data_IF_580589536069
#
_entry.id   IF_580589536069
#
_cell.length_a   1.000
_cell.length_b   1.000
_cell.length_c   1.000
_cell.angle_alpha   90.00
_cell.angle_beta   90.00
_cell.angle_gamma   90.00
#
_symmetry.space_group_name_H-M   'P 1'
#
loop_
_entity.id
_entity.type
_entity.pdbx_description
1 polymer ?
#
# COMPACT_ATOMS: atom_id res chain seq x y z
N UNK A 1 -25.97 -3.93 34.89
CA UNK A 1 -24.71 -4.65 34.39
C UNK A 1 -23.51 -4.36 34.56
N UNK A 2 -22.56 -5.19 35.27
CA UNK A 2 -21.05 -4.77 35.71
C UNK A 2 -20.14 -4.79 34.54
N UNK A 3 -19.73 -3.60 34.16
CA UNK A 3 -18.93 -3.93 32.91
C UNK A 3 -17.72 -4.31 33.40
N UNK A 4 -17.12 -5.72 32.67
CA UNK A 4 -16.23 -6.48 33.20
C UNK A 4 -15.04 -5.21 33.18
N UNK A 5 -14.33 -5.18 34.68
CA UNK A 5 -13.28 -4.80 34.68
C UNK A 5 -12.11 -5.09 33.72
N UNK A 6 -11.05 -4.16 33.50
CA UNK A 6 -10.20 -4.62 32.16
C UNK A 6 -9.12 -5.21 33.25
N UNK A 7 -8.31 -6.57 32.47
CA UNK A 7 -7.43 -6.86 33.44
C UNK A 7 -6.08 -6.34 33.61
N UNK A 8 -5.06 -5.48 35.06
CA UNK A 8 -4.80 -4.63 35.04
C UNK A 8 -3.45 -4.90 34.36
N UNK A 9 -3.24 -6.31 34.04
CA UNK A 9 -1.76 -6.67 32.93
C UNK A 9 -1.96 -6.97 31.65
N UNK A 10 -3.25 -6.99 31.22
CA UNK A 10 -3.49 -6.73 30.04
C UNK A 10 -2.87 -5.20 29.29
N UNK A 11 -2.56 -4.84 27.91
CA UNK A 11 -2.27 -4.33 27.09
C UNK A 11 -2.10 -4.81 25.38
N UNK A 12 -3.30 -3.86 25.35
CA UNK A 12 -3.40 -3.79 24.04
C UNK A 12 -2.47 -3.17 22.63
N UNK A 13 -1.84 -3.24 21.29
CA UNK A 13 -1.23 -2.49 20.84
C UNK A 13 -1.54 -2.49 19.42
N UNK A 14 -2.35 -1.02 19.15
CA UNK A 14 -2.31 -0.53 17.64
C UNK A 14 -0.81 -0.61 17.35
N UNK A 15 -0.65 -1.19 15.99
CA UNK A 15 0.85 -1.37 15.46
C UNK A 15 0.43 -1.50 13.81
N UNK A 16 1.73 -0.89 13.08
CA UNK A 16 1.53 -1.45 11.70
C UNK A 16 2.07 -2.31 11.26
N UNK A 17 3.25 -2.89 9.85
CA UNK A 17 3.53 -4.29 9.83
C UNK A 17 5.20 -4.21 9.96
N UNK A 18 5.93 -3.11 10.50
CA UNK A 18 6.65 -2.98 10.90
C UNK A 18 7.36 -4.19 12.62
N UNK A 19 7.08 -5.42 12.01
CA UNK A 19 7.20 -6.30 13.14
C UNK A 19 8.52 -5.89 14.45
N UNK A 20 9.93 -5.63 13.45
CA UNK A 20 11.07 -5.68 14.61
C UNK A 20 10.42 -4.42 15.54
N UNK A 21 10.28 -3.58 15.08
CA UNK A 21 9.50 -2.26 16.38
C UNK A 21 8.10 -3.10 17.03
N UNK A 22 7.63 -3.85 16.87
CA UNK A 22 5.93 -4.41 17.36
C UNK A 22 6.95 -5.26 18.61
N UNK A 23 7.87 -6.02 17.96
CA UNK A 23 8.88 -7.45 19.00
C UNK A 23 9.22 -6.45 20.02
N UNK A 24 9.99 -5.49 19.49
CA UNK A 24 11.14 -4.70 20.81
C UNK A 24 9.83 -3.93 21.71
N UNK A 25 8.92 -3.27 21.63
CA UNK A 25 7.77 -2.87 22.31
C UNK A 25 7.09 -4.08 22.85
N UNK A 26 6.72 -5.18 22.66
CA UNK A 26 6.02 -6.34 23.19
C UNK A 26 7.05 -6.95 24.06
N UNK A 27 8.65 -7.45 23.99
CA UNK A 27 9.34 -7.71 24.81
C UNK A 27 9.80 -6.66 26.29
N UNK A 28 9.51 -5.21 25.56
CA UNK A 28 9.39 -4.28 26.67
C UNK A 28 8.47 -4.30 27.91
N UNK A 29 6.86 -4.77 27.23
CA UNK A 29 6.10 -4.66 27.46
C UNK A 29 5.90 -5.86 28.98
N UNK A 30 6.49 -7.41 28.31
CA UNK A 30 6.74 -8.08 29.24
C UNK A 30 7.73 -7.75 30.37
N UNK A 31 8.63 -7.65 29.98
CA UNK A 31 9.93 -7.21 30.68
C UNK A 31 9.05 -6.27 31.90
N UNK A 32 8.14 -5.37 31.89
CA UNK A 32 7.28 -4.68 32.77
C UNK A 32 6.27 -6.13 33.48
N UNK A 33 6.19 -6.79 33.07
CA UNK A 33 5.32 -7.77 34.02
C UNK A 33 3.62 -7.79 33.20
N UNK A 34 3.84 -7.09 32.09
CA UNK A 34 2.60 -6.59 31.63
C UNK A 34 2.33 -7.82 30.21
N UNK A 35 1.28 -8.25 29.71
CA UNK A 35 0.75 -8.86 28.62
C UNK A 35 -0.13 -8.57 27.82
N UNK A 36 0.59 -8.33 26.89
CA UNK A 36 0.22 -7.39 25.35
C UNK A 36 -0.53 -8.01 24.51
N UNK A 37 -1.74 -7.63 24.02
CA UNK A 37 -2.63 -8.98 23.63
C UNK A 37 -2.02 -8.92 21.99
N UNK A 38 -2.15 -10.50 21.58
CA UNK A 38 -1.85 -10.32 20.24
C UNK A 38 -3.08 -10.28 19.06
N UNK A 39 -3.23 -9.35 18.13
CA UNK A 39 -4.39 -9.56 17.10
C UNK A 39 -5.32 -10.95 16.88
N UNK A 40 -4.34 -11.96 17.25
CA UNK A 40 -5.21 -13.31 16.78
C UNK A 40 -6.00 -13.95 18.48
N UNK A 41 -5.31 -13.65 19.12
CA UNK A 41 -6.12 -13.35 20.77
C UNK A 41 -6.84 -12.66 20.62
N UNK A 42 -7.39 -11.41 20.46
CA UNK A 42 -8.51 -10.45 20.33
C UNK A 42 -9.56 -10.73 19.68
N UNK A 43 -8.83 -11.47 18.17
CA UNK A 43 -10.20 -11.91 17.44
C UNK A 43 -10.44 -13.33 18.15
N UNK A 44 -9.83 -14.25 18.81
CA UNK A 44 -10.32 -15.53 19.54
C UNK A 44 -11.06 -15.24 21.05
N UNK A 45 -11.02 -13.84 21.33
CA UNK A 45 -11.91 -13.34 22.11
C UNK A 45 -13.28 -12.75 21.80
N UNK A 46 -13.30 -12.85 20.64
CA UNK A 46 -14.66 -12.57 19.84
C UNK A 46 -15.62 -13.80 20.09
N UNK A 47 -15.24 -14.83 20.11
CA UNK A 47 -16.14 -16.05 19.82
C UNK A 47 -16.13 -16.45 18.17
N UNK A 48 -15.91 -15.34 17.92
CA UNK A 48 -16.09 -15.74 16.11
C UNK A 48 -14.90 -16.50 15.13
N UNK A 49 -15.26 -17.00 14.44
CA UNK A 49 -14.89 -17.76 13.57
C UNK A 49 -13.96 -16.25 12.75
N UNK A 50 -14.70 -15.31 12.07
CA UNK A 50 -14.99 -14.16 11.53
C UNK A 50 -15.66 -12.99 11.57
N UNK A 51 -15.18 -12.31 13.03
CA UNK A 51 -15.61 -11.21 13.31
C UNK A 51 -15.16 -9.84 12.71
N UNK A 52 -15.97 -8.96 12.55
CA UNK A 52 -15.81 -7.35 11.63
C UNK A 52 -14.50 -7.06 12.87
N UNK A 53 -13.69 -6.09 12.16
CA UNK A 53 -13.10 -5.52 13.21
C UNK A 53 -13.18 -4.58 13.99
N UNK A 54 -14.38 -4.18 14.42
CA UNK A 54 -14.85 -2.84 15.41
C UNK A 54 -14.97 -3.81 16.39
N UNK A 55 -15.91 -5.23 16.35
CA UNK A 55 -15.64 -6.24 17.61
C UNK A 55 -14.45 -6.92 17.87
N UNK A 56 -13.21 -6.59 17.02
CA UNK A 56 -12.30 -7.40 17.62
C UNK A 56 -11.49 -6.17 18.60
N UNK A 57 -11.84 -4.90 18.60
CA UNK A 57 -11.54 -3.27 18.72
C UNK A 57 -12.27 -3.19 20.07
N UNK A 58 -13.76 -3.96 19.94
CA UNK A 58 -14.68 -3.68 21.17
C UNK A 58 -14.16 -4.73 22.54
N UNK A 59 -13.71 -6.18 21.94
CA UNK A 59 -13.19 -6.81 23.33
C UNK A 59 -11.76 -6.41 23.18
N UNK A 60 -10.69 -5.84 22.49
CA UNK A 60 -9.60 -5.64 22.53
C UNK A 60 -9.75 -4.27 24.04
N UNK A 61 -10.46 -3.28 23.60
CA UNK A 61 -10.32 -2.39 24.97
C UNK A 61 -11.34 -2.58 25.99
N UNK A 62 -12.01 -3.65 25.93
CA UNK A 62 -12.59 -4.10 26.95
C UNK A 62 -12.00 -4.69 27.91
N UNK A 63 -11.05 -5.74 27.24
CA UNK A 63 -10.28 -6.95 28.21
C UNK A 63 -8.76 -6.03 28.89
N UNK A 64 -8.30 -5.03 28.02
CA UNK A 64 -7.01 -4.56 28.03
C UNK A 64 -6.85 -3.23 28.89
N UNK A 65 -5.94 -3.41 30.26
CA UNK A 65 -6.05 -1.99 30.99
C UNK A 65 -5.63 -0.60 30.51
N UNK A 66 -4.40 -0.62 28.91
CA UNK A 66 -4.23 0.23 28.50
C UNK A 66 -4.49 -0.31 26.91
N UNK A 67 -4.12 1.17 26.25
CA UNK A 67 -4.19 0.73 24.91
C UNK A 67 -2.76 1.53 24.43
N UNK A 68 -1.67 0.85 23.78
CA UNK A 68 -0.75 1.66 23.12
C UNK A 68 -0.79 1.84 21.52
N UNK A 69 -0.57 2.89 21.18
CA UNK A 69 -0.72 2.97 19.45
C UNK A 69 0.74 3.13 19.47
N UNK A 70 1.20 2.12 18.66
CA UNK A 70 2.29 1.80 18.25
C UNK A 70 2.45 3.24 16.47
N UNK A 71 3.50 4.12 16.82
CA UNK A 71 3.45 4.79 15.87
C UNK A 71 4.60 4.71 14.68
N UNK A 72 4.64 3.74 13.77
CA UNK A 72 6.20 3.91 12.87
C UNK A 72 6.76 4.34 11.80
N UNK A 73 7.17 4.38 10.77
CA UNK A 73 7.50 5.35 9.79
C UNK A 73 7.56 4.13 8.66
N UNK A 74 6.21 3.36 8.81
CA UNK A 74 5.36 2.73 7.66
C UNK A 74 5.16 2.72 6.22
N UNK A 75 4.60 3.77 6.07
CA UNK A 75 3.92 4.20 4.53
C UNK A 75 4.92 5.47 4.91
N UNK A 76 4.69 5.66 3.58
CA UNK A 76 5.66 7.52 2.46
C UNK A 76 4.08 8.29 2.43
N UNK A 77 3.75 9.69 2.55
CA UNK A 77 3.11 10.51 2.31
C UNK A 77 3.52 12.04 2.02
N UNK A 78 2.62 12.19 0.92
CA UNK A 78 2.82 13.86 0.39
C UNK A 78 1.55 14.34 0.63
N UNK A 79 1.48 15.92 0.40
CA UNK A 79 0.40 16.58 -0.09
C UNK A 79 0.50 16.95 -1.32
N UNK A 80 -0.43 16.85 -2.26
CA UNK A 80 -0.28 17.13 -3.64
C UNK A 80 -0.08 18.22 -4.06
N UNK A 81 0.63 18.56 -4.71
CA UNK A 81 1.57 19.69 -4.78
C UNK A 81 0.55 21.00 -5.38
N UNK A 82 -0.92 20.88 -5.93
CA UNK A 82 -2.18 21.94 -6.82
C UNK A 82 -2.87 21.97 -5.31
N UNK A 83 -3.12 21.11 -4.06
CA UNK A 83 -3.51 21.81 -3.19
C UNK A 83 -2.15 22.42 -1.96
N UNK A 84 -1.08 22.79 -2.48
CA UNK A 84 0.26 23.39 -1.53
C UNK A 84 0.03 24.75 -1.96
N UNK A 85 0.42 25.54 -0.56
CA UNK A 85 0.88 27.00 -0.53
C UNK A 85 2.24 26.74 -0.95
N UNK A 86 3.00 27.66 -1.64
CA UNK A 86 4.51 27.76 -2.38
C UNK A 86 5.54 27.20 -1.14
N UNK A 87 6.32 26.69 -1.07
CA UNK A 87 7.56 26.40 -0.24
C UNK A 87 6.92 25.16 0.70
N UNK A 88 5.64 24.83 0.92
CA UNK A 88 4.90 23.92 1.78
C UNK A 88 5.37 22.73 2.01
N UNK A 89 6.24 22.34 3.34
CA UNK A 89 6.96 21.14 3.24
C UNK A 89 6.27 19.71 3.32
N UNK A 90 5.16 19.71 3.21
CA UNK A 90 4.21 18.93 3.18
C UNK A 90 4.16 18.06 1.19
N UNK A 91 4.25 18.98 0.65
CA UNK A 91 4.72 18.26 -1.01
C UNK A 91 6.33 17.85 -0.93
N UNK A 92 6.83 17.61 0.59
CA UNK A 92 7.83 16.61 0.23
C UNK A 92 7.80 15.29 1.31
N UNK A 93 8.27 14.07 0.40
CA UNK A 93 8.13 12.37 0.95
C UNK A 93 8.41 12.65 2.60
N UNK A 94 7.58 12.29 3.28
CA UNK A 94 7.52 12.08 4.85
C UNK A 94 6.65 10.65 5.06
N UNK A 95 7.43 10.33 6.30
CA UNK A 95 7.43 8.90 6.72
C UNK A 95 5.82 9.10 7.28
N UNK A 96 5.41 8.25 8.02
CA UNK A 96 4.33 8.34 8.34
C UNK A 96 3.29 6.79 8.81
N UNK A 97 2.74 6.70 10.23
CA UNK A 97 2.05 5.47 10.93
C UNK A 97 1.24 5.01 9.23
N UNK A 98 1.09 3.84 9.36
CA UNK A 98 -0.22 3.05 8.53
C UNK A 98 -1.17 3.74 8.43
N UNK A 99 -2.50 4.50 7.17
CA UNK A 99 -3.61 4.67 7.66
C UNK A 99 -4.77 3.77 9.00
N UNK A 100 -4.57 2.47 8.84
CA UNK A 100 -5.42 1.98 9.56
C UNK A 100 -4.85 1.98 11.34
N UNK A 101 -3.50 1.95 11.72
CA UNK A 101 -2.95 2.52 13.33
C UNK A 101 -3.74 4.11 13.11
N UNK A 102 -3.57 5.18 12.47
CA UNK A 102 -4.25 6.53 12.39
C UNK A 102 -5.48 6.33 12.60
N UNK A 103 -6.03 5.70 12.00
CA UNK A 103 -7.61 5.36 11.62
C UNK A 103 -8.38 4.43 13.39
N UNK A 104 -7.32 3.35 13.63
CA UNK A 104 -7.41 2.58 15.03
C UNK A 104 -7.11 3.47 16.24
N UNK A 105 -6.23 4.30 16.15
CA UNK A 105 -5.76 5.25 16.80
C UNK A 105 -6.89 6.46 17.33
N UNK A 106 -7.58 6.76 16.32
CA UNK A 106 -8.55 8.14 16.50
C UNK A 106 -9.96 7.09 17.61
N UNK A 107 -10.45 6.05 17.15
CA UNK A 107 -11.19 5.21 17.98
C UNK A 107 -11.00 4.81 19.20
N UNK A 108 -9.65 4.30 19.57
CA UNK A 108 -9.29 4.20 20.99
C UNK A 108 -9.26 5.69 21.58
N UNK A 109 -8.56 6.58 20.91
CA UNK A 109 -8.85 8.14 21.46
C UNK A 109 -10.08 8.79 21.66
N UNK A 110 -10.85 8.09 21.33
CA UNK A 110 -12.35 8.85 20.99
C UNK A 110 -13.05 8.08 22.08
N UNK A 111 -13.02 6.69 22.52
CA UNK A 111 -13.61 5.88 23.32
C UNK A 111 -12.74 6.08 24.77
N UNK A 112 -11.29 5.74 24.69
CA UNK A 112 -10.32 4.94 25.55
C UNK A 112 -9.29 6.42 26.17
N UNK A 113 -10.17 7.87 25.86
CA UNK A 113 -9.20 8.68 26.10
C UNK A 113 -7.95 8.16 27.53
N UNK A 114 -8.24 8.52 28.78
CA UNK A 114 -7.42 8.29 29.39
C UNK A 114 -6.68 7.07 29.78
N UNK A 115 -6.49 6.15 28.87
CA UNK A 115 -6.02 4.64 29.12
C UNK A 115 -5.42 4.59 27.51
N UNK A 116 -4.88 5.35 26.71
CA UNK A 116 -4.51 5.61 24.90
C UNK A 116 -3.34 6.46 25.40
N UNK A 117 -2.25 5.86 25.29
CA UNK A 117 -0.54 5.79 25.19
C UNK A 117 -0.35 5.99 23.63
N UNK A 118 0.01 6.91 23.15
CA UNK A 118 0.95 7.12 21.68
C UNK A 118 1.98 7.28 21.50
N UNK A 119 2.68 6.25 20.94
CA UNK A 119 4.01 6.07 21.05
C UNK A 119 4.58 6.31 20.11
N UNK A 120 5.47 7.27 19.53
CA UNK A 120 6.00 7.55 18.07
C UNK A 120 7.51 6.74 18.46
N UNK A 121 8.04 5.73 17.33
CA UNK A 121 9.31 5.11 17.06
C UNK A 121 10.23 5.02 16.04
N UNK A 122 10.43 6.12 16.00
CA UNK A 122 11.07 6.72 14.31
C UNK A 122 10.91 7.74 14.35
N UNK A 123 11.50 8.56 12.84
CA UNK A 123 10.74 9.65 12.61
C UNK A 123 9.40 9.29 11.38
N UNK A 124 8.86 10.44 11.85
CA UNK A 124 7.12 10.32 11.46
C UNK A 124 6.76 11.74 11.42
N UNK A 125 5.95 11.92 9.93
CA UNK A 125 4.87 13.24 10.12
C UNK A 125 4.16 13.29 11.44
N UNK A 126 4.23 14.50 11.84
CA UNK A 126 3.21 14.55 12.62
C UNK A 126 2.18 15.47 12.18
N UNK A 127 0.70 14.97 12.54
CA UNK A 127 0.05 15.83 12.13
C UNK A 127 -1.06 16.68 12.88
N UNK A 128 -1.63 17.45 12.60
CA UNK A 128 -1.78 18.59 13.64
C UNK A 128 -3.32 18.26 14.40
N UNK A 129 -3.81 17.05 14.24
CA UNK A 129 -4.76 16.89 15.41
C UNK A 129 -4.42 16.24 16.44
N UNK A 130 -2.86 15.59 16.73
CA UNK A 130 -2.40 14.94 18.10
C UNK A 130 -0.89 15.90 18.06
N UNK A 131 -1.46 17.48 18.22
CA UNK A 131 -0.67 18.27 19.08
C UNK A 131 -1.34 18.72 20.27
N UNK A 132 -2.83 18.55 20.15
CA UNK A 132 -3.05 18.79 21.30
C UNK A 132 -2.85 17.06 22.66
N UNK A 133 -2.11 16.26 22.27
CA UNK A 133 -1.71 15.58 23.22
C UNK A 133 -0.07 14.96 23.48
N UNK A 134 0.11 14.45 24.65
CA UNK A 134 1.67 14.33 24.73
C UNK A 134 1.92 13.06 24.23
N UNK A 135 2.85 12.69 23.16
CA UNK A 135 3.68 11.78 22.97
C UNK A 135 4.42 11.21 23.87
N UNK A 136 4.80 9.93 23.66
CA UNK A 136 6.04 9.20 24.03
C UNK A 136 6.98 9.15 22.80
N UNK A 137 8.13 9.79 22.82
CA UNK A 137 9.04 9.37 21.40
C UNK A 137 10.23 8.99 22.14
N UNK A 138 10.17 7.37 21.38
CA UNK A 138 11.35 6.34 21.90
C UNK A 138 12.34 7.02 21.40
N UNK A 139 13.82 6.70 22.04
CA UNK A 139 15.12 7.00 21.21
C UNK A 139 16.42 6.02 21.52
N UNK A 140 15.56 5.01 22.23
CA UNK A 140 16.68 4.13 23.32
C UNK A 140 17.37 4.46 24.24
N UNK A 141 16.91 5.35 24.67
CA UNK A 141 17.28 6.02 26.32
C UNK A 141 16.39 5.44 27.12
N UNK A 142 17.36 5.07 28.64
CA UNK A 142 16.36 4.91 29.62
C UNK A 142 15.46 5.50 30.03
N UNK A 143 15.67 7.24 30.08
CA UNK A 143 15.17 8.60 29.87
C UNK A 143 13.36 8.11 29.64
N UNK A 144 13.34 7.76 28.08
CA UNK A 144 12.11 7.73 27.54
C UNK A 144 11.24 6.14 27.84
N UNK A 145 12.44 4.96 27.88
CA UNK A 145 11.86 3.82 28.89
C UNK A 145 10.81 4.14 29.96
N UNK A 146 11.92 4.85 30.89
CA UNK A 146 10.82 5.58 32.08
C UNK A 146 9.77 6.13 31.87
N UNK A 147 9.69 6.99 30.63
CA UNK A 147 8.67 8.04 30.64
C UNK A 147 7.46 6.95 29.99
N UNK A 148 8.11 6.18 29.28
CA UNK A 148 7.01 5.14 28.89
C UNK A 148 5.98 4.20 29.90
N UNK A 149 7.02 3.64 31.09
CA UNK A 149 6.71 2.86 32.34
C UNK A 149 5.59 3.61 33.11
N UNK A 150 6.09 4.84 32.98
CA UNK A 150 4.76 5.73 33.94
C UNK A 150 3.93 6.18 33.58
N UNK A 151 3.87 6.22 32.12
CA UNK A 151 2.15 6.15 31.50
C UNK A 151 1.74 5.43 31.50
N UNK A 152 2.18 3.67 31.67
CA UNK A 152 1.40 2.74 31.52
C UNK A 152 0.85 2.77 32.73
N UNK A 153 1.87 2.96 34.29
CA UNK A 153 1.36 3.14 35.10
C UNK A 153 0.14 3.76 35.34
N UNK A 154 0.10 5.30 35.01
CA UNK A 154 -0.55 6.23 34.88
C UNK A 154 -2.33 5.83 34.30
N UNK A 155 -1.85 5.05 33.30
CA UNK A 155 -3.38 4.14 32.72
C UNK A 155 -3.44 3.39 33.59
N UNK A 156 -3.17 2.60 34.87
CA UNK A 156 -3.71 1.74 35.86
C UNK A 156 -3.06 0.44 35.33
N UNK A 157 -2.03 0.48 34.81
CA UNK A 157 -1.59 -1.02 34.43
C UNK A 157 -0.65 -1.60 35.68
N UNK A 158 -0.77 -3.06 36.45
CA UNK A 158 0.37 -3.11 37.60
C UNK A 158 1.19 -3.54 37.26
N UNK A 159 1.90 -3.05 37.57
CA UNK A 159 4.01 -2.74 36.58
C UNK A 159 4.13 -4.19 37.72
N UNK A 160 5.38 -4.77 36.85
CA UNK A 160 6.45 -5.17 37.94
C UNK A 160 7.38 -4.31 39.09
N UNK A 161 7.56 -4.55 40.12
CA UNK A 161 7.96 -3.46 41.03
C UNK A 161 9.26 -3.58 40.97
N UNK A 162 9.53 -4.51 41.43
CA UNK A 162 10.83 -5.50 41.21
C UNK A 162 11.60 -5.83 40.30
N UNK A 163 12.63 -5.28 39.83
CA UNK A 163 13.39 -5.40 38.47
C UNK A 163 13.77 -4.44 37.90
N UNK A 164 15.12 -4.59 37.16
CA UNK A 164 15.35 -3.34 35.89
C UNK A 164 15.80 -3.76 34.73
N UNK A 165 15.27 -4.95 34.41
CA UNK A 165 16.11 -6.60 32.90
C UNK A 165 14.85 -5.09 32.08
N UNK A 166 13.95 -4.38 32.04
CA UNK A 166 13.31 -3.33 31.15
C UNK A 166 13.76 -2.21 30.60
N UNK A 167 15.07 -1.97 31.22
CA UNK A 167 16.43 -1.04 31.33
C UNK A 167 17.35 -1.41 29.88
N UNK A 168 17.21 -3.03 30.13
CA UNK A 168 17.97 -3.45 28.91
C UNK A 168 17.13 -3.47 27.55
N UNK A 169 16.04 -3.56 27.48
CA UNK A 169 15.30 -3.90 26.32
C UNK A 169 15.54 -2.66 25.18
N UNK A 170 16.54 -3.35 23.67
CA UNK A 170 17.13 -2.32 22.94
C UNK A 170 16.21 -0.89 22.83
N UNK A 171 14.63 -1.04 22.01
CA UNK A 171 14.01 -0.05 21.73
C UNK A 171 14.71 0.78 20.85
N UNK A 172 15.30 0.30 20.19
CA UNK A 172 15.76 1.38 18.86
C UNK A 172 14.74 1.31 17.70
N UNK A 173 15.10 2.58 17.61
CA UNK A 173 14.09 3.38 16.73
C UNK A 173 14.18 2.92 15.36
N UNK A 174 13.39 2.94 14.04
CA UNK A 174 13.42 2.37 12.86
C UNK A 174 14.73 3.19 12.46
N UNK A 175 15.04 3.32 11.52
CA UNK A 175 16.02 3.69 10.90
C UNK A 175 15.16 4.91 9.60
N UNK A 176 15.48 5.77 9.29
CA UNK A 176 15.27 6.75 7.62
C UNK A 176 14.89 5.60 7.13
N UNK A 177 13.74 5.68 6.18
CA UNK A 177 13.16 5.06 5.26
C UNK A 177 13.92 5.03 4.14
N UNK A 178 14.00 4.25 3.36
CA UNK A 178 14.68 4.55 2.08
C UNK A 178 16.42 3.95 1.89
N UNK A 179 16.91 3.69 3.11
CA UNK A 179 18.18 3.28 3.24
C UNK A 179 19.09 3.95 2.83
N UNK A 180 19.39 5.45 3.06
CA UNK A 180 20.10 6.37 2.29
C UNK A 180 19.47 6.63 0.39
N UNK A 181 18.54 6.21 -0.05
CA UNK A 181 17.97 6.49 -0.98
C UNK A 181 17.00 7.70 -1.12
N UNK A 182 16.67 8.49 -2.20
CA UNK A 182 15.88 9.50 -2.06
C UNK A 182 14.60 8.81 -2.24
N UNK A 183 13.76 9.18 -1.08
CA UNK A 183 12.41 8.35 -0.39
C UNK A 183 11.46 9.17 -1.53
N UNK A 184 10.63 7.82 -3.06
CA UNK A 184 9.81 8.43 -3.79
C UNK A 184 8.94 9.48 -3.75
N UNK A 185 9.13 10.22 -5.00
CA UNK A 185 8.15 11.13 -5.92
C UNK A 185 8.05 10.59 -6.48
N UNK A 186 6.37 10.19 -7.22
CA UNK A 186 5.82 9.45 -8.31
C UNK A 186 4.42 9.90 -8.26
N UNK A 187 3.63 11.03 -8.62
CA UNK A 187 3.31 11.50 -10.01
C UNK A 187 3.52 12.96 -10.63
N UNK A 188 4.19 13.53 -11.28
CA UNK A 188 4.01 15.04 -11.77
C UNK A 188 3.20 14.49 -12.72
N UNK A 189 1.91 14.99 -13.29
CA UNK A 189 1.44 14.73 -14.49
C UNK A 189 2.37 15.76 -15.52
N UNK A 190 2.33 14.61 -16.25
CA UNK A 190 3.22 15.53 -17.00
C UNK A 190 2.75 16.61 -17.81
N UNK A 191 3.15 17.65 -17.69
CA UNK A 191 2.22 18.98 -18.67
C UNK A 191 2.77 18.51 -20.02
N UNK A 192 3.38 17.44 -20.74
CA UNK A 192 3.18 16.70 -21.94
C UNK A 192 2.64 15.03 -21.52
N UNK A 193 1.99 14.56 -21.59
CA UNK A 193 1.83 13.02 -21.86
C UNK A 193 2.12 12.38 -23.47
N UNK A 194 3.01 12.70 -23.44
CA UNK A 194 4.29 11.64 -24.69
C UNK A 194 4.16 10.35 -25.24
N UNK A 195 3.66 9.95 -24.31
CA UNK A 195 4.31 8.07 -24.51
C UNK A 195 2.49 7.93 -24.98
N UNK A 196 2.66 7.21 -26.10
CA UNK A 196 1.69 6.65 -26.84
C UNK A 196 0.87 5.21 -25.60
N UNK A 197 -0.29 4.92 -26.18
CA UNK A 197 -1.01 3.84 -25.69
C UNK A 197 -2.06 3.33 -26.56
N UNK A 198 -1.86 2.07 -26.62
CA UNK A 198 -2.72 1.41 -27.38
C UNK A 198 -4.20 0.66 -26.91
N UNK A 199 -5.02 0.58 -27.92
CA UNK A 199 -6.47 -0.18 -27.57
C UNK A 199 -6.58 -1.51 -28.55
N UNK A 200 -6.90 -2.55 -28.88
CA UNK A 200 -6.98 -3.32 -29.57
C UNK A 200 -8.44 -4.01 -29.57
N UNK A 201 -9.25 -4.15 -30.82
CA UNK A 201 -9.98 -4.71 -30.68
C UNK A 201 -10.75 -5.20 -31.99
N UNK A 202 -11.25 -6.49 -31.85
CA UNK A 202 -11.56 -7.73 -32.88
C UNK A 202 -12.85 -7.59 -33.67
N UNK A 203 -12.93 -7.68 -34.96
CA UNK A 203 -13.77 -7.75 -35.86
C UNK A 203 -14.28 -8.62 -36.81
N UNK A 204 -15.43 -9.24 -36.64
CA UNK A 204 -15.90 -10.53 -37.83
C UNK A 204 -16.06 -10.00 -39.12
N UNK A 205 -15.56 -10.45 -40.12
CA UNK A 205 -16.19 -10.05 -41.46
C UNK A 205 -17.30 -11.14 -42.07
N UNK A 206 -17.14 -12.21 -41.71
CA UNK A 206 -18.02 -13.39 -42.02
C UNK A 206 -17.54 -13.68 -43.63
N UNK A 207 -18.80 -14.57 -44.13
CA UNK A 207 -18.47 -16.08 -44.86
C UNK A 207 -16.79 -16.42 -45.11
N UNK A 208 -16.19 -16.49 -46.64
CA UNK A 208 -15.01 -17.23 -46.63
C UNK A 208 -13.76 -15.90 -46.48
N UNK A 209 -13.90 -14.59 -45.91
CA UNK A 209 -13.09 -13.20 -45.17
C UNK A 209 -13.01 -13.70 -44.04
N UNK A 210 -11.11 -13.51 -44.50
CA UNK A 210 -10.75 -13.39 -42.62
C UNK A 210 -11.46 -12.25 -41.44
N UNK A 211 -11.25 -12.46 -40.40
CA UNK A 211 -11.65 -11.72 -39.74
C UNK A 211 -10.17 -10.53 -39.31
N UNK A 212 -10.04 -9.45 -38.58
CA UNK A 212 -9.26 -8.25 -38.24
C UNK A 212 -9.46 -8.48 -37.24
N UNK A 213 -8.35 -7.35 -36.58
CA UNK A 213 -7.82 -6.71 -35.18
C UNK A 213 -7.79 -5.11 -35.76
N UNK A 214 -8.57 -4.25 -35.12
CA UNK A 214 -7.89 -3.31 -35.03
C UNK A 214 -7.59 -2.49 -34.24
N UNK A 215 -6.21 -1.67 -34.39
CA UNK A 215 -5.12 -1.49 -33.20
C UNK A 215 -5.74 0.37 -33.25
N UNK A 216 -5.66 0.86 -31.88
CA UNK A 216 -5.78 2.34 -32.23
C UNK A 216 -4.58 2.58 -31.03
N UNK A 217 -3.62 3.75 -31.50
CA UNK A 217 -3.06 4.52 -30.19
C UNK A 217 -4.31 5.90 -29.72
N UNK A 218 -4.97 5.51 -28.98
CA UNK A 218 -5.10 6.30 -27.90
C UNK A 218 -4.43 7.15 -26.95
N UNK A 219 -3.69 6.95 -26.86
CA UNK A 219 -2.39 7.55 -25.38
C UNK A 219 -2.10 9.01 -26.66
N UNK A 220 -1.64 10.37 -25.81
CA UNK A 220 -1.14 11.53 -26.22
C UNK A 220 0.11 11.64 -27.21
N UNK A 221 1.16 10.81 -27.50
CA UNK A 221 2.33 10.45 -28.02
C UNK A 221 1.98 9.70 -29.70
N UNK A 222 3.45 10.06 -30.27
CA UNK A 222 3.34 9.47 -31.63
C UNK A 222 4.11 8.06 -31.02
N UNK A 223 3.81 7.22 -31.67
CA UNK A 223 4.20 5.43 -31.59
C UNK A 223 5.15 5.88 -33.09
N UNK A 224 6.64 5.25 -33.02
CA UNK A 224 6.93 4.31 -34.58
C UNK A 224 7.72 3.40 -34.29
N UNK A 225 8.12 2.96 -35.34
CA UNK A 225 8.29 1.48 -35.80
C UNK A 225 7.66 0.57 -34.73
N UNK A 226 6.01 1.01 -34.94
CA UNK A 226 5.18 -0.27 -34.01
C UNK A 226 4.70 -1.64 -34.34
N UNK A 227 5.06 -2.47 -33.46
CA UNK A 227 5.16 -3.69 -34.28
C UNK A 227 4.46 -4.40 -33.10
N UNK A 228 3.72 -5.78 -33.75
CA UNK A 228 2.21 -6.20 -32.97
C UNK A 228 2.82 -7.76 -32.88
N UNK A 229 2.40 -8.43 -32.19
CA UNK A 229 2.00 -10.11 -31.81
C UNK A 229 1.27 -10.60 -31.16
N UNK A 230 1.02 -11.75 -31.26
CA UNK A 230 -0.46 -12.23 -30.56
C UNK A 230 0.94 -13.18 -29.16
N UNK A 231 0.56 -12.74 -28.28
CA UNK A 231 1.12 -13.96 -26.76
C UNK A 231 0.99 -15.22 -27.09
N UNK A 232 1.70 -15.99 -27.14
CA UNK A 232 1.69 -17.71 -27.44
C UNK A 232 0.62 -17.74 -28.55
N UNK A 233 0.48 -17.26 -29.48
CA UNK A 233 -0.03 -18.23 -30.68
C UNK A 233 -0.20 -20.00 -31.02
N UNK A 234 -1.21 -20.43 -31.34
CA UNK A 234 -1.87 -21.38 -31.45
C UNK A 234 -2.38 -21.72 -32.88
N UNK A 235 -2.33 -20.56 -33.60
CA UNK A 235 -2.77 -20.49 -34.95
C UNK A 235 -1.26 -19.98 -35.54
N UNK A 236 -1.63 -19.60 -36.80
CA UNK A 236 -1.04 -18.89 -37.99
C UNK A 236 -0.90 -17.50 -37.30
N UNK A 237 -1.93 -16.99 -36.21
CA UNK A 237 -1.25 -15.33 -36.00
C UNK A 237 -1.93 -14.08 -36.53
N UNK A 238 -1.18 -13.12 -37.14
CA UNK A 238 -1.68 -11.98 -36.96
C UNK A 238 -0.92 -11.30 -38.66
N UNK A 239 -1.41 -11.08 -39.42
CA UNK A 239 -1.12 -10.87 -40.86
C UNK A 239 -1.58 -9.19 -41.03
N UNK A 240 -0.36 -8.36 -41.68
CA UNK A 240 -0.73 -6.95 -41.99
C UNK A 240 -0.96 -6.95 -43.37
N UNK A 241 -1.45 -6.25 -43.95
CA UNK A 241 -1.83 -6.54 -45.62
C UNK A 241 -1.89 -5.23 -46.29
N UNK A 242 -0.80 -5.66 -47.39
CA UNK A 242 0.18 -4.81 -48.24
C UNK A 242 0.83 -3.52 -47.93
N UNK A 243 1.31 -4.23 -46.28
CA UNK A 243 2.73 -3.13 -45.66
C UNK A 243 2.79 -4.20 -44.70
N UNK A 244 4.33 -4.32 -44.47
CA UNK A 244 4.95 -4.89 -43.69
C UNK A 244 5.00 -4.32 -42.39
N UNK A 245 4.97 -5.23 -40.98
CA UNK A 245 5.21 -4.36 -39.47
C UNK A 245 7.03 -4.23 -39.42
N UNK A 246 7.53 -3.45 -39.18
CA UNK A 246 6.95 -2.55 -37.86
C UNK A 246 6.55 -1.25 -38.62
N UNK A 247 4.75 -0.81 -37.94
CA UNK A 247 4.48 0.80 -38.44
C UNK A 247 5.23 1.75 -38.10
N UNK A 248 6.31 2.51 -39.21
CA UNK A 248 7.15 3.66 -39.23
C UNK A 248 6.61 4.63 -37.99
N UNK A 249 5.08 4.82 -38.30
CA UNK A 249 4.96 6.18 -37.35
C UNK A 249 3.31 5.96 -36.77
N UNK A 250 2.77 6.16 -35.89
CA UNK A 250 1.42 5.76 -36.05
C UNK A 250 1.02 6.77 -34.58
N UNK A 251 0.46 7.87 -35.24
CA UNK A 251 -0.18 8.92 -34.29
C UNK A 251 -1.64 8.82 -33.07
N UNK A 252 -1.01 9.40 -32.75
CA UNK A 252 -2.13 9.66 -31.66
C UNK A 252 -3.85 9.50 -32.29
N UNK A 253 -4.58 8.94 -31.87
CA UNK A 253 -6.31 8.66 -32.25
C UNK A 253 -6.13 7.65 -33.96
N UNK A 254 -4.99 7.66 -34.06
CA UNK A 254 -4.87 6.41 -35.38
C UNK A 254 -5.09 4.85 -35.32
N UNK A 255 -5.25 4.21 -36.27
CA UNK A 255 -5.15 3.34 -36.03
C UNK A 255 -4.66 2.32 -37.39
N UNK A 256 -4.21 0.96 -37.08
CA UNK A 256 -3.77 0.32 -38.08
C UNK A 256 -4.46 -1.28 -37.68
N UNK A 257 -5.07 -2.30 -39.27
CA UNK A 257 -5.78 -3.04 -38.85
C UNK A 257 -4.68 -4.40 -39.45
N UNK A 258 -5.09 -5.47 -39.18
CA UNK A 258 -4.37 -7.07 -38.69
C UNK A 258 -5.42 -7.75 -38.75
N UNK A 259 -5.31 -8.87 -40.22
CA UNK A 259 -6.04 -9.99 -40.42
C UNK A 259 -5.93 -10.60 -39.15
N UNK A 260 -6.48 -11.31 -38.43
CA UNK A 260 -6.18 -12.39 -37.87
C UNK A 260 -6.57 -14.08 -38.01
N UNK A 261 -5.58 -14.41 -37.94
CA UNK A 261 -5.65 -16.15 -38.77
C UNK A 261 -5.48 -16.93 -37.48
N UNK A 262 -5.31 -16.49 -36.26
CA UNK A 262 -4.98 -17.19 -35.38
C UNK A 262 -6.22 -18.33 -34.58
N UNK A 263 -7.93 -18.07 -35.28
CA UNK A 263 -8.40 -19.37 -35.12
C UNK A 263 -8.35 -20.27 -36.69
N UNK A 264 -7.83 -20.13 -36.84
CA UNK A 264 -8.06 -21.27 -38.53
C UNK A 264 -7.50 -23.05 -38.48
N UNK A 265 -6.83 -23.36 -37.36
CA UNK A 265 -6.29 -24.31 -37.22
C UNK A 265 -7.78 -25.04 -37.25
N UNK A 266 -7.28 -26.55 -37.20
CA UNK A 266 -8.19 -27.03 -36.72
C UNK A 266 -8.19 -27.47 -35.02
N UNK A 267 -9.49 -27.27 -34.53
CA UNK A 267 -9.88 -27.61 -33.26
C UNK A 267 -9.71 -26.19 -32.21
N UNK A 268 -9.19 -25.05 -32.81
CA UNK A 268 -8.81 -23.82 -32.19
C UNK A 268 -9.89 -22.93 -32.33
N UNK A 269 -10.43 -22.55 -31.36
CA UNK A 269 -11.90 -22.24 -30.79
C UNK A 269 -11.52 -20.91 -29.37
N UNK A 270 -10.45 -20.08 -29.77
CA UNK A 270 -10.67 -18.75 -28.86
C UNK A 270 -11.34 -18.05 -29.04
N UNK A 271 -12.08 -17.58 -27.72
CA UNK A 271 -12.46 -16.31 -27.26
C UNK A 271 -11.92 -14.84 -27.01
N UNK A 272 -10.70 -14.99 -26.71
CA UNK A 272 -9.88 -14.19 -26.54
C UNK A 272 -8.67 -14.87 -26.81
N UNK A 273 -7.54 -13.27 -27.03
CA UNK A 273 -6.17 -13.61 -27.16
C UNK A 273 -5.39 -12.19 -26.44
N UNK A 274 -4.38 -12.49 -26.20
CA UNK A 274 -3.77 -10.96 -25.97
C UNK A 274 -2.62 -10.64 -27.30
N UNK A 275 -2.16 -9.09 -27.43
CA UNK A 275 -1.64 -8.48 -28.27
C UNK A 275 -0.15 -8.64 -27.56
N UNK A 276 0.89 -8.25 -27.78
CA UNK A 276 2.16 -7.57 -27.79
C UNK A 276 2.01 -6.78 -28.29
N UNK A 277 1.90 -5.32 -28.04
CA UNK A 277 2.54 -3.97 -29.13
C UNK A 277 3.25 -3.25 -28.64
N UNK A 278 4.52 -3.47 -29.36
CA UNK A 278 6.63 -3.00 -29.13
C UNK A 278 5.93 -2.01 -30.51
N UNK A 279 7.20 -0.55 -29.46
CA UNK A 279 7.60 0.35 -30.50
C UNK A 279 8.29 1.69 -29.95
N UNK A 280 8.86 2.32 -30.42
CA UNK A 280 9.23 3.66 -30.14
C UNK A 280 8.70 5.10 -29.94
N UNK A 281 8.51 5.81 -28.67
CA UNK A 281 8.18 6.90 -28.58
C UNK A 281 9.07 7.98 -29.13
N UNK A 282 8.79 9.21 -29.15
CA UNK A 282 8.82 10.12 -30.00
C UNK A 282 10.41 10.37 -29.75
N UNK A 283 10.51 10.96 -28.38
CA UNK A 283 11.64 10.63 -27.84
C UNK A 283 12.75 9.78 -28.23
N UNK A 284 12.56 8.41 -29.06
CA UNK A 284 13.35 7.32 -29.09
C UNK A 284 13.51 6.15 -28.22
N UNK A 285 12.49 6.22 -26.91
CA UNK A 285 12.30 5.05 -26.09
C UNK A 285 11.76 3.98 -26.70
N UNK A 286 12.26 2.66 -26.51
CA UNK A 286 11.09 1.69 -26.51
C UNK A 286 10.33 1.25 -25.82
N UNK A 287 9.28 0.66 -26.13
CA UNK A 287 8.00 0.80 -25.02
C UNK A 287 7.25 -0.63 -25.28
N UNK A 288 6.80 -1.25 -24.34
CA UNK A 288 6.07 -2.62 -24.86
C UNK A 288 4.16 -2.64 -24.30
N UNK A 289 3.53 -3.14 -24.52
CA UNK A 289 1.97 -2.98 -24.23
C UNK A 289 1.32 -4.10 -24.39
N UNK A 290 1.08 -4.56 -23.63
CA UNK A 290 0.04 -5.70 -23.49
C UNK A 290 -1.51 -5.41 -23.83
N UNK A 291 -2.60 -6.08 -24.85
CA UNK A 291 -3.70 -5.59 -24.99
C UNK A 291 -4.34 -6.72 -24.96
N UNK A 292 -5.44 -6.72 -24.36
CA UNK A 292 -6.56 -8.54 -23.92
C UNK A 292 -7.90 -7.93 -25.25
N UNK A 293 -7.47 -8.56 -26.16
CA UNK A 293 -8.62 -8.70 -26.84
C UNK A 293 -9.69 -9.87 -26.84
N UNK A 294 -11.17 -9.17 -26.99
CA UNK A 294 -12.29 -10.32 -26.85
C UNK A 294 -12.40 -10.84 -28.24
N UNK A 295 -12.86 -11.49 -28.73
CA UNK A 295 -13.51 -12.63 -29.75
C UNK A 295 -15.11 -12.43 -29.17
N UNK A 296 -15.92 -11.65 -30.23
CA UNK A 296 -17.08 -11.72 -30.00
C UNK A 296 -17.72 -12.17 -31.07
#
# INVERSE_FOLDING_TARGET
MTTPTPNPRKVFVIHGRNDTARNQVFAFLRALGLSPIEWDQAVHETGEGAPYIGQVLDKAFEIAQAIVVLETPDDIAYLRGDLADEGDPETSPQPQPRPNVLFEAGIAMGRNPSRTIIVEFGRIKQFSDIHGRHTVRLDGTPAKRHALRSRLATAGCELEETGSDWLSSELTPPGAPGGGTPLGKRIPRSEHPTRPGFSATHHTRGGNKLDYVEITNRGPGDAFDVDVEEVNPTGQGLLRDNEPLPVPKLPPGKSIRLNYMGNIAMGDNKRYFTLLINGRTADGQDFEQEEFVSMT
#
